data_IF_259585361893
#
_entry.id   IF_259585361893
#
_cell.length_a   1.000
_cell.length_b   1.000
_cell.length_c   1.000
_cell.angle_alpha   90.00
_cell.angle_beta   90.00
_cell.angle_gamma   90.00
#
_symmetry.space_group_name_H-M   'P 1'
#
loop_
_entity.id
_entity.type
_entity.pdbx_description
1 polymer ?
#
# COMPACT_ATOMS: atom_id res chain seq x y z
N UNK A 1 -20.56 10.08 -16.93
CA UNK A 1 -20.16 8.87 -16.07
C UNK A 1 -21.98 8.84 -14.81
N UNK A 2 -22.78 8.92 -14.80
CA UNK A 2 -23.81 9.28 -14.33
C UNK A 2 -24.92 8.26 -14.44
N UNK A 3 -24.63 7.63 -16.10
CA UNK A 3 -25.79 6.50 -16.58
C UNK A 3 -25.32 5.19 -15.98
N UNK A 4 -23.87 5.03 -15.15
CA UNK A 4 -23.77 3.48 -14.83
C UNK A 4 -24.20 3.10 -13.57
N UNK A 5 -24.25 4.37 -12.58
CA UNK A 5 -25.09 4.11 -11.17
C UNK A 5 -26.42 3.91 -11.03
N UNK A 6 -27.06 4.24 -11.89
CA UNK A 6 -28.38 4.07 -12.01
C UNK A 6 -28.26 2.86 -12.91
N UNK A 7 -27.57 1.77 -13.63
CA UNK A 7 -28.27 0.54 -14.38
C UNK A 7 -27.37 -0.38 -13.38
N UNK A 8 -26.72 -0.11 -12.48
CA UNK A 8 -25.80 -1.20 -11.40
C UNK A 8 -26.91 -1.79 -10.51
N UNK A 9 -27.88 -0.84 -9.78
CA UNK A 9 -28.77 -1.89 -9.43
C UNK A 9 -29.81 -2.67 -10.08
N UNK A 10 -30.36 -2.25 -11.45
CA UNK A 10 -31.22 -3.11 -12.01
C UNK A 10 -30.53 -4.47 -12.58
N UNK A 11 -29.18 -3.68 -13.31
CA UNK A 11 -28.65 -4.95 -13.48
C UNK A 11 -28.17 -6.18 -12.48
N UNK A 12 -27.75 -5.43 -11.14
CA UNK A 12 -27.84 -6.60 -10.20
C UNK A 12 -28.78 -7.22 -9.81
N UNK A 13 -29.60 -6.77 -10.05
CA UNK A 13 -31.47 -7.86 -9.54
C UNK A 13 -31.94 -8.93 -10.58
N UNK A 14 -31.72 -8.48 -11.94
CA UNK A 14 -31.42 -9.31 -12.92
C UNK A 14 -30.36 -10.47 -12.65
N UNK A 15 -29.52 -10.08 -12.70
CA UNK A 15 -28.26 -11.06 -13.20
C UNK A 15 -27.33 -11.48 -11.99
N UNK A 16 -28.06 -11.36 -10.62
CA UNK A 16 -26.83 -11.36 -9.26
C UNK A 16 -25.99 -10.36 -9.28
N UNK A 17 -25.46 -10.69 -8.15
CA UNK A 17 -23.81 -9.61 -8.00
C UNK A 17 -23.04 -9.66 -9.37
N UNK A 18 -22.34 -8.26 -9.33
CA UNK A 18 -21.97 -8.09 -10.71
C UNK A 18 -20.41 -8.70 -10.47
N UNK A 19 -19.86 -9.21 -9.40
CA UNK A 19 -18.55 -10.07 -9.04
C UNK A 19 -18.71 -11.41 -9.62
N UNK A 20 -19.68 -11.88 -9.83
CA UNK A 20 -20.06 -13.21 -10.50
C UNK A 20 -19.96 -13.11 -11.72
N UNK A 21 -20.00 -12.21 -12.52
CA UNK A 21 -20.30 -11.78 -13.80
C UNK A 21 -18.89 -11.41 -14.66
N UNK A 22 -18.20 -10.86 -13.71
CA UNK A 22 -16.87 -10.47 -14.37
C UNK A 22 -15.82 -11.34 -14.63
N UNK A 23 -15.38 -11.18 -15.94
CA UNK A 23 -14.32 -12.55 -16.15
C UNK A 23 -12.73 -11.85 -15.70
N UNK A 24 -12.74 -10.70 -15.09
CA UNK A 24 -11.40 -10.67 -14.41
C UNK A 24 -10.59 -11.63 -13.57
N UNK A 25 -11.57 -12.20 -12.63
CA UNK A 25 -10.59 -12.51 -11.50
C UNK A 25 -10.70 -13.84 -11.80
N UNK A 26 -11.16 -14.79 -13.02
CA UNK A 26 -11.14 -15.63 -13.62
C UNK A 26 -9.95 -15.83 -14.62
N UNK A 27 -10.01 -14.51 -15.43
CA UNK A 27 -8.48 -14.48 -15.94
C UNK A 27 -7.61 -14.25 -15.30
N UNK A 28 -7.35 -13.48 -14.37
CA UNK A 28 -6.29 -12.99 -13.15
C UNK A 28 -6.07 -14.59 -12.84
N UNK A 29 -6.62 -15.57 -12.57
CA UNK A 29 -6.20 -17.16 -12.25
C UNK A 29 -5.62 -17.19 -13.08
N UNK A 30 -6.24 -17.85 -14.45
CA UNK A 30 -5.65 -18.03 -15.66
C UNK A 30 -4.23 -17.74 -16.04
N UNK A 31 -3.88 -16.80 -15.74
CA UNK A 31 -2.73 -15.64 -15.66
C UNK A 31 -1.65 -16.44 -14.71
N UNK A 32 -2.12 -16.73 -13.73
CA UNK A 32 -1.39 -17.24 -12.60
C UNK A 32 -0.82 -18.70 -12.66
N UNK A 33 -1.83 -19.40 -13.15
CA UNK A 33 -1.58 -20.94 -13.65
C UNK A 33 -0.57 -20.91 -14.73
N UNK A 34 -0.50 -20.06 -15.52
CA UNK A 34 0.48 -19.80 -17.39
C UNK A 34 1.71 -19.41 -16.42
N UNK A 35 1.45 -19.43 -15.57
CA UNK A 35 3.04 -19.07 -14.70
C UNK A 35 3.72 -20.11 -14.13
N UNK A 36 2.60 -21.09 -14.14
CA UNK A 36 3.40 -22.28 -13.67
C UNK A 36 3.34 -23.31 -14.42
N UNK A 37 3.31 -23.22 -16.08
CA UNK A 37 3.91 -24.04 -16.87
C UNK A 37 5.51 -23.97 -17.10
N UNK A 38 6.10 -24.67 -16.25
CA UNK A 38 7.47 -24.61 -16.74
C UNK A 38 8.19 -25.69 -17.22
N UNK A 39 7.47 -26.57 -17.36
CA UNK A 39 7.21 -27.74 -18.64
C UNK A 39 6.46 -27.59 -19.26
N UNK A 40 6.57 -27.55 -21.15
CA UNK A 40 5.63 -27.49 -21.92
C UNK A 40 5.02 -28.79 -22.17
N UNK A 41 5.93 -29.65 -22.45
CA UNK A 41 5.68 -31.29 -22.51
C UNK A 41 4.89 -31.50 -21.81
N UNK A 42 4.91 -31.20 -20.38
CA UNK A 42 3.85 -31.82 -19.70
C UNK A 42 2.89 -30.49 -18.82
N UNK A 43 1.88 -29.60 -19.69
CA UNK A 43 1.66 -28.26 -18.89
C UNK A 43 1.17 -28.51 -17.64
N UNK A 44 0.01 -29.55 -17.39
CA UNK A 44 -1.32 -29.99 -16.32
C UNK A 44 -0.50 -30.65 -14.98
N UNK A 45 0.59 -31.06 -15.45
CA UNK A 45 1.32 -31.51 -14.32
C UNK A 45 2.88 -30.82 -13.59
N UNK A 46 2.98 -30.01 -14.67
CA UNK A 46 3.84 -28.45 -14.11
C UNK A 46 3.06 -27.48 -13.33
N UNK A 47 1.88 -27.67 -13.64
CA UNK A 47 0.78 -26.55 -13.01
C UNK A 47 0.40 -27.41 -11.68
N UNK A 48 -0.19 -28.44 -11.70
CA UNK A 48 -0.17 -28.99 -10.68
C UNK A 48 1.20 -28.88 -9.55
N UNK A 49 2.25 -29.22 -9.90
CA UNK A 49 3.48 -28.99 -8.85
C UNK A 49 3.78 -27.86 -8.58
N UNK A 50 3.69 -26.75 -9.11
CA UNK A 50 3.80 -25.13 -9.12
C UNK A 50 2.28 -24.32 -8.03
N UNK A 51 1.25 -25.73 -8.02
CA UNK A 51 0.29 -24.92 -7.09
C UNK A 51 0.74 -25.33 -6.27
N UNK A 52 1.40 -26.81 -5.83
CA UNK A 52 0.97 -27.49 -4.61
C UNK A 52 2.29 -26.41 -3.67
N UNK A 53 3.72 -26.53 -4.81
CA UNK A 53 4.68 -25.71 -3.99
C UNK A 53 3.94 -24.42 -3.09
N UNK A 54 3.59 -23.72 -4.41
CA UNK A 54 3.03 -22.56 -3.34
C UNK A 54 1.89 -22.62 -2.40
N UNK A 55 1.48 -23.45 -2.40
CA UNK A 55 0.34 -23.38 -1.09
C UNK A 55 1.32 -24.05 -0.20
N UNK A 56 2.07 -25.14 -0.17
CA UNK A 56 3.07 -25.21 0.92
C UNK A 56 3.57 -24.28 1.36
N UNK A 57 4.47 -23.49 0.47
CA UNK A 57 5.16 -22.00 1.10
C UNK A 57 4.38 -21.47 1.83
N UNK A 58 2.97 -20.93 1.28
CA UNK A 58 2.01 -20.22 1.59
C UNK A 58 1.79 -20.55 2.96
N UNK A 59 1.30 -21.67 3.46
CA UNK A 59 1.28 -22.44 4.63
C UNK A 59 2.65 -22.34 5.70
N UNK A 60 3.23 -22.64 5.32
CA UNK A 60 4.82 -22.76 6.23
C UNK A 60 4.50 -21.41 6.68
N UNK A 61 4.57 -20.08 5.58
CA UNK A 61 4.70 -18.56 5.76
C UNK A 61 3.89 -18.13 6.56
N UNK A 62 3.27 -19.04 7.01
CA UNK A 62 2.04 -18.51 8.04
C UNK A 62 2.32 -18.69 9.83
N UNK A 63 3.47 -19.45 9.75
CA UNK A 63 4.11 -20.07 10.98
C UNK A 63 5.51 -19.50 11.45
N UNK A 64 5.90 -18.57 10.37
CA UNK A 64 7.37 -17.71 10.43
C UNK A 64 7.18 -16.45 10.82
N UNK A 65 7.41 -16.33 12.29
CA UNK A 65 6.90 -15.31 12.73
C UNK A 65 7.74 -14.26 12.95
N UNK A 66 9.04 -14.30 12.58
CA UNK A 66 10.27 -13.81 12.85
C UNK A 66 10.99 -13.03 11.37
N UNK A 67 9.85 -13.38 9.96
CA UNK A 67 10.12 -13.03 8.86
C UNK A 67 9.12 -12.16 8.49
N UNK A 68 9.78 -11.74 7.34
CA UNK A 68 8.29 -10.66 7.16
C UNK A 68 7.81 -11.53 5.63
N UNK A 69 6.53 -11.52 5.89
CA UNK A 69 5.41 -12.69 5.14
C UNK A 69 4.46 -11.71 4.64
N UNK A 70 3.96 -12.35 3.16
CA UNK A 70 2.85 -11.37 2.60
C UNK A 70 1.75 -11.49 3.67
N UNK A 71 1.68 -12.22 4.65
CA UNK A 71 0.24 -12.52 5.52
C UNK A 71 0.66 -11.58 6.66
N UNK A 72 1.86 -11.72 7.16
CA UNK A 72 2.09 -10.76 8.31
C UNK A 72 2.75 -9.30 7.76
N UNK A 73 3.02 -8.88 6.68
CA UNK A 73 3.22 -7.38 6.34
C UNK A 73 2.41 -6.33 6.41
N UNK A 74 2.78 -5.52 7.53
CA UNK A 74 1.75 -4.26 7.43
C UNK A 74 1.29 -3.70 6.40
N UNK A 75 -0.02 -3.14 6.69
CA UNK A 75 -0.68 -2.59 5.13
C UNK A 75 0.67 -1.75 4.47
N UNK A 76 0.20 -1.17 3.55
CA UNK A 76 0.47 -0.26 2.76
C UNK A 76 0.30 1.21 3.10
N UNK A 77 -0.50 1.29 3.75
CA UNK A 77 -0.92 2.49 4.27
C UNK A 77 -1.20 2.38 5.66
N UNK A 78 -0.37 1.72 6.93
CA UNK A 78 -0.24 1.48 7.81
C UNK A 78 1.42 1.98 8.15
N UNK A 79 1.41 3.64 8.84
CA UNK A 79 2.24 3.97 8.89
C UNK A 79 2.46 3.34 10.74
N UNK A 80 3.02 2.27 10.99
CA UNK A 80 3.32 1.61 12.15
C UNK A 80 4.22 2.64 12.85
N UNK A 81 3.38 2.73 13.92
CA UNK A 81 3.56 3.73 15.38
C UNK A 81 4.57 3.10 16.12
N UNK A 82 5.27 1.99 15.71
CA UNK A 82 5.93 1.50 16.98
C UNK A 82 7.28 1.87 17.45
N UNK A 83 7.85 2.82 16.39
CA UNK A 83 8.75 3.59 16.88
C UNK A 83 9.06 4.91 16.43
N UNK A 84 7.63 5.56 17.36
CA UNK A 84 7.97 7.24 17.43
C UNK A 84 9.20 6.96 17.41
N UNK A 85 10.37 7.88 16.57
CA UNK A 85 11.20 8.50 16.79
C UNK A 85 10.99 9.82 18.25
N UNK A 86 11.49 9.55 19.62
CA UNK A 86 11.28 11.10 20.64
C UNK A 86 11.80 12.40 20.07
N UNK A 87 10.71 12.79 19.10
CA UNK A 87 11.28 14.31 18.65
C UNK A 87 10.42 14.89 19.32
N UNK A 88 11.38 16.16 19.31
CA UNK A 88 10.52 17.21 20.77
C UNK A 88 9.46 17.81 20.55
N UNK A 89 9.21 18.04 18.98
CA UNK A 89 8.07 18.29 18.34
C UNK A 89 7.11 17.90 17.44
N UNK A 90 5.91 17.64 17.97
CA UNK A 90 5.04 17.06 17.09
C UNK A 90 5.23 16.83 15.80
N UNK A 91 5.34 18.09 15.12
CA UNK A 91 5.50 18.00 13.67
C UNK A 91 6.58 16.85 12.97
N UNK A 92 7.66 16.76 13.57
CA UNK A 92 8.59 15.89 13.06
C UNK A 92 7.88 14.42 13.82
N UNK A 93 7.22 13.85 14.45
CA UNK A 93 6.79 12.80 15.16
C UNK A 93 6.28 11.96 13.86
N UNK A 94 5.80 12.18 12.89
CA UNK A 94 5.51 11.99 11.70
C UNK A 94 6.27 11.40 10.96
N UNK A 95 6.06 9.47 10.35
CA UNK A 95 6.65 9.20 9.64
C UNK A 95 6.11 9.06 8.03
N UNK A 96 7.01 9.44 7.84
CA UNK A 96 6.62 10.21 5.97
C UNK A 96 6.93 8.69 5.73
N UNK A 97 6.27 7.62 4.50
CA UNK A 97 6.50 7.05 3.50
C UNK A 97 6.74 7.10 2.22
N UNK A 98 7.97 7.81 1.73
CA UNK A 98 8.46 8.26 0.25
C UNK A 98 7.66 7.27 -0.40
N UNK A 99 6.90 7.30 -1.39
CA UNK A 99 6.21 6.80 -2.44
C UNK A 99 7.12 6.68 -3.53
N UNK A 100 7.32 5.36 -4.08
CA UNK A 100 7.89 5.54 -5.30
C UNK A 100 9.98 5.12 -4.93
N UNK A 101 10.70 4.77 -5.58
CA UNK A 101 12.37 4.77 -5.41
C UNK A 101 12.76 6.81 -5.52
N UNK A 102 12.95 6.59 -4.11
CA UNK A 102 14.19 7.77 -4.21
C UNK A 102 14.83 8.25 -4.90
N UNK A 103 14.35 9.15 -5.98
CA UNK A 103 15.68 9.27 -7.29
C UNK A 103 15.85 10.75 -6.85
N UNK A 104 14.62 11.47 -6.61
CA UNK A 104 14.76 13.05 -6.63
C UNK A 104 14.24 13.73 -5.78
N UNK A 105 15.35 13.71 -4.09
CA UNK A 105 14.65 14.88 -3.83
C UNK A 105 14.46 16.08 -4.22
N UNK A 106 13.95 16.83 -4.88
CA UNK A 106 14.07 18.13 -5.03
C UNK A 106 14.61 19.07 -3.84
N UNK A 107 16.02 19.91 -3.81
CA UNK A 107 16.00 20.77 -3.07
C UNK A 107 15.11 21.58 -2.80
N UNK A 108 14.67 22.35 -2.20
CA UNK A 108 13.52 23.55 -1.45
C UNK A 108 14.75 24.46 -2.27
N UNK A 109 14.39 25.79 -2.92
CA UNK A 109 14.64 27.17 -3.20
C UNK A 109 14.35 27.75 -1.08
N UNK A 110 15.18 28.97 -1.51
CA UNK A 110 15.25 29.57 -0.24
C UNK A 110 14.08 30.14 -0.15
N UNK A 111 13.21 30.94 -0.83
CA UNK A 111 11.43 30.96 -0.74
C UNK A 111 10.82 29.43 -0.32
N UNK A 112 10.82 28.78 -0.47
CA UNK A 112 9.80 27.88 -0.16
C UNK A 112 10.54 27.09 1.09
N UNK A 113 11.48 27.32 1.23
CA UNK A 113 11.98 26.80 3.11
C UNK A 113 11.30 27.94 4.15
N UNK A 114 11.90 29.53 3.45
CA UNK A 114 11.41 30.97 4.31
C UNK A 114 9.57 30.80 4.74
N UNK A 115 8.83 30.30 3.42
CA UNK A 115 7.34 29.52 3.74
C UNK A 115 7.03 28.86 4.46
N UNK A 116 8.05 27.82 4.09
CA UNK A 116 7.66 26.70 4.98
C UNK A 116 8.06 26.62 6.51
N UNK A 117 9.01 27.53 6.60
CA UNK A 117 9.43 27.90 8.06
C UNK A 117 8.26 28.68 8.72
N UNK A 118 7.70 29.94 7.83
CA UNK A 118 7.25 30.72 8.67
C UNK A 118 5.40 29.95 8.56
N UNK A 119 4.96 28.97 8.18
CA UNK A 119 3.68 28.04 8.13
C UNK A 119 4.33 27.29 9.62
N UNK A 120 5.47 26.64 9.91
CA UNK A 120 5.99 25.89 10.51
C UNK A 120 5.52 26.66 12.09
N UNK A 121 6.40 27.81 12.17
CA UNK A 121 6.30 28.80 13.37
C UNK A 121 4.68 29.43 13.85
N UNK A 122 3.65 29.54 12.64
CA UNK A 122 2.64 30.44 12.54
C UNK A 122 1.19 29.38 13.34
N UNK A 123 1.92 27.96 12.98
CA UNK A 123 0.32 26.65 13.13
C UNK A 123 0.95 25.62 14.14
N UNK A 124 2.26 26.00 14.68
CA UNK A 124 3.08 25.10 15.29
C UNK A 124 3.19 26.18 17.41
N UNK A 125 1.93 24.96 18.28
CA UNK A 125 1.65 26.01 19.44
C UNK A 125 2.44 25.25 20.38
N UNK A 126 3.44 24.31 20.12
CA UNK A 126 4.77 24.05 21.08
C UNK A 126 5.57 25.03 20.58
N UNK A 127 5.90 25.74 19.69
CA UNK A 127 7.08 27.04 19.41
C UNK A 127 6.54 28.26 19.50
N UNK A 128 5.40 28.44 20.26
CA UNK A 128 4.62 29.79 20.96
C UNK A 128 5.44 30.63 21.76
N UNK A 129 6.42 29.45 22.60
CA UNK A 129 7.01 30.00 23.96
C UNK A 129 8.48 30.90 23.30
N UNK A 130 9.25 30.40 21.90
CA UNK A 130 10.00 30.54 20.86
C UNK A 130 9.25 31.79 20.67
N UNK A 131 8.35 31.90 20.30
CA UNK A 131 8.32 33.79 20.13
C UNK A 131 8.25 34.65 20.20
N UNK A 132 7.81 34.46 21.49
CA UNK A 132 8.05 35.85 22.63
C UNK A 132 8.92 36.35 23.01
N UNK A 133 10.13 36.02 22.34
CA UNK A 133 11.64 36.58 22.97
C UNK A 133 11.77 37.41 21.40
N UNK A 134 11.43 37.62 20.38
CA UNK A 134 11.68 37.94 19.29
C UNK A 134 10.91 39.65 19.07
N UNK A 135 10.31 39.71 20.28
CA UNK A 135 9.42 41.27 19.92
C UNK A 135 10.11 42.41 20.66
#
# INVERSE_FOLDING_TARGET
MIHLAIHLPKEAKIAGPVHSRWMYPIERFLKTLKGYVRNKARPEGSIAEGYIVKESLTFVSMYLNEIETRFNKENRNEDSVEHQQECELSVFASKVRPFGPLRRCKALSKEDLDAAHKFILNNSSEVDDFKRFDS
#
